data_IF_776116656112
#
_entry.id   IF_776116656112
#
_cell.length_a   1.000
_cell.length_b   1.000
_cell.length_c   1.000
_cell.angle_alpha   90.00
_cell.angle_beta   90.00
_cell.angle_gamma   90.00
#
_symmetry.space_group_name_H-M   'P 1'
#
loop_
_entity.id
_entity.type
_entity.pdbx_description
1 polymer ?
#
# COMPACT_ATOMS: atom_id res chain seq x y z
N UNK A 1 19.66 6.61 35.70
CA UNK A 1 20.52 6.50 34.82
C UNK A 1 20.64 5.47 34.14
N UNK A 2 19.28 4.84 33.17
CA UNK A 2 19.41 3.21 32.24
C UNK A 2 20.83 3.55 31.26
N UNK A 3 21.40 3.17 31.43
CA UNK A 3 23.14 2.75 30.89
C UNK A 3 22.95 2.44 29.46
N UNK A 4 23.23 3.52 28.56
CA UNK A 4 22.79 3.37 27.12
C UNK A 4 22.12 1.93 26.42
N UNK A 5 21.06 1.64 26.35
CA UNK A 5 20.01 1.02 25.85
C UNK A 5 20.26 0.94 24.35
N UNK A 6 20.79 0.28 23.32
CA UNK A 6 20.50 0.17 22.28
C UNK A 6 19.33 -1.17 21.97
N UNK A 7 18.08 -0.57 21.56
CA UNK A 7 17.14 -1.33 21.62
C UNK A 7 17.03 -1.40 20.04
N UNK A 8 16.38 -2.09 19.23
CA UNK A 8 15.94 -2.25 18.06
C UNK A 8 14.85 -3.59 18.48
N UNK A 9 13.63 -3.28 17.79
CA UNK A 9 12.62 -4.13 17.18
C UNK A 9 13.48 -4.88 15.78
N UNK A 10 13.13 -6.16 15.66
CA UNK A 10 13.54 -6.93 15.18
C UNK A 10 12.67 -6.54 13.49
N UNK A 11 13.16 -5.89 12.77
CA UNK A 11 12.48 -6.22 11.24
C UNK A 11 11.97 -7.39 10.27
N UNK A 12 11.44 -7.45 9.37
CA UNK A 12 11.43 -8.77 9.01
C UNK A 12 11.42 -8.38 7.53
N UNK A 13 12.36 -9.41 6.81
CA UNK A 13 12.67 -9.55 5.53
C UNK A 13 11.05 -9.90 4.83
N UNK A 14 10.33 -8.95 4.26
CA UNK A 14 9.95 -8.59 3.02
C UNK A 14 10.39 -8.99 1.93
N UNK A 15 10.99 -9.85 1.45
CA UNK A 15 12.01 -10.11 0.54
C UNK A 15 11.16 -10.55 -0.30
N UNK A 16 10.03 -11.72 -0.55
CA UNK A 16 9.17 -12.17 -1.32
C UNK A 16 8.13 -11.61 -2.44
N UNK A 17 8.14 -10.54 -1.98
CA UNK A 17 6.96 -10.05 -3.26
C UNK A 17 7.43 -8.43 -3.46
N UNK A 18 7.79 -8.20 -5.05
CA UNK A 18 8.22 -7.32 -5.41
C UNK A 18 7.30 -5.87 -4.73
N UNK A 19 7.24 -5.54 -3.64
CA UNK A 19 6.59 -4.11 -3.42
C UNK A 19 6.41 -2.85 -4.23
N UNK A 20 7.36 -3.14 -4.98
CA UNK A 20 7.85 -1.83 -5.63
C UNK A 20 6.84 -0.59 -6.10
N UNK A 21 5.71 -1.52 -6.51
CA UNK A 21 4.45 -0.63 -6.97
C UNK A 21 3.81 -0.32 -5.87
N UNK A 22 3.75 -1.09 -4.56
CA UNK A 22 2.70 -0.39 -3.23
C UNK A 22 4.13 0.66 -2.71
N UNK A 23 3.06 2.05 -2.63
CA UNK A 23 3.50 3.31 -1.83
C UNK A 23 4.27 3.06 -0.20
N UNK A 24 5.00 3.97 -0.36
CA UNK A 24 6.40 3.50 0.90
C UNK A 24 5.29 3.63 1.94
N UNK A 25 4.19 4.43 2.49
CA UNK A 25 3.42 4.27 3.31
C UNK A 25 2.63 2.76 4.14
N UNK A 26 2.38 2.22 2.82
CA UNK A 26 1.94 0.89 2.82
C UNK A 26 2.42 0.17 3.32
N UNK A 27 3.62 0.29 3.00
CA UNK A 27 4.98 -0.60 3.10
C UNK A 27 5.70 -0.78 4.09
N UNK A 28 5.38 0.77 5.28
CA UNK A 28 5.86 0.21 6.36
C UNK A 28 4.82 -0.03 7.58
N UNK A 29 3.60 0.60 7.08
CA UNK A 29 2.57 -0.42 7.62
C UNK A 29 2.27 -1.99 7.17
N UNK A 30 2.43 -2.61 6.46
CA UNK A 30 3.14 -4.15 5.87
C UNK A 30 3.66 -4.62 6.99
N UNK A 31 5.44 -3.90 6.93
CA UNK A 31 6.27 -4.69 8.11
C UNK A 31 5.60 -4.47 9.76
N UNK A 32 4.62 -3.57 9.96
CA UNK A 32 4.10 -3.58 11.45
C UNK A 32 3.62 -4.98 11.49
N UNK A 33 2.86 -4.69 10.82
CA UNK A 33 1.52 -6.16 10.39
C UNK A 33 1.93 -7.09 10.70
N UNK A 34 3.34 -7.46 10.11
CA UNK A 34 3.98 -8.81 9.98
C UNK A 34 4.69 -8.84 11.45
N UNK A 35 5.50 -8.07 12.18
CA UNK A 35 5.82 -7.74 13.37
C UNK A 35 4.69 -8.16 14.61
N UNK A 36 3.31 -7.25 14.78
CA UNK A 36 2.85 -7.63 15.44
C UNK A 36 1.46 -8.90 15.21
N UNK A 37 1.28 -9.93 13.81
CA UNK A 37 0.80 -10.66 13.54
C UNK A 37 1.99 -11.31 12.60
N UNK A 38 2.74 -12.04 13.46
CA UNK A 38 3.57 -13.28 12.17
C UNK A 38 3.19 -13.81 11.26
N UNK A 39 3.60 -14.17 9.64
CA UNK A 39 2.98 -14.73 8.50
C UNK A 39 1.61 -14.00 8.22
N UNK A 40 1.37 -12.43 8.60
CA UNK A 40 -0.05 -12.40 7.68
C UNK A 40 0.16 -11.09 6.90
N UNK A 41 1.14 -10.38 6.89
CA UNK A 41 1.23 -9.14 6.20
C UNK A 41 0.95 -9.48 4.72
N UNK A 42 1.24 -10.65 4.24
CA UNK A 42 1.03 -10.71 2.83
C UNK A 42 -0.62 -10.79 2.69
N UNK A 43 -1.63 -11.31 3.67
CA UNK A 43 -2.96 -11.02 3.43
C UNK A 43 -3.21 -9.83 3.70
N UNK A 44 -2.48 -9.14 4.73
CA UNK A 44 -2.97 -7.67 4.56
C UNK A 44 -2.58 -7.29 3.14
N UNK A 45 -1.61 -7.02 2.38
CA UNK A 45 -1.15 -6.59 1.53
C UNK A 45 -2.24 -6.78 0.05
N UNK A 46 -2.94 -8.06 0.29
CA UNK A 46 -3.70 -9.21 -0.85
C UNK A 46 -4.90 -8.33 -0.71
N UNK A 47 -5.42 -8.00 0.88
CA UNK A 47 -6.46 -7.13 1.37
C UNK A 47 -7.17 -6.01 0.54
N UNK A 48 -5.69 -5.27 0.99
CA UNK A 48 -5.48 -3.63 0.89
C UNK A 48 -5.74 -3.57 -0.91
N UNK A 49 -5.21 -4.28 -1.39
CA UNK A 49 -4.87 -4.29 -2.97
C UNK A 49 -6.22 -4.27 -3.94
N UNK A 50 -7.01 -5.94 -3.38
CA UNK A 50 -7.96 -6.54 -3.84
C UNK A 50 -9.43 -4.92 -3.33
N UNK A 51 -9.53 -4.77 -2.40
CA UNK A 51 -10.65 -4.04 -2.13
C UNK A 51 -10.53 -2.76 -2.34
N UNK A 52 -9.11 -2.01 -2.21
CA UNK A 52 -8.81 -0.90 -2.99
C UNK A 52 -9.58 -0.76 -5.07
N UNK A 53 -9.46 -1.77 -5.32
CA UNK A 53 -9.80 -2.36 -6.75
C UNK A 53 -11.34 -2.43 -7.13
N UNK A 54 -11.93 -2.27 -6.03
CA UNK A 54 -13.35 -2.72 -6.26
C UNK A 54 -14.32 -2.01 -5.46
N UNK A 55 -15.03 -0.64 -5.78
CA UNK A 55 -15.96 0.27 -4.83
C UNK A 55 -17.36 -0.55 -4.71
N UNK A 56 -17.71 -1.64 -4.84
CA UNK A 56 -18.69 -2.35 -4.22
C UNK A 56 -18.36 -3.02 -2.96
N UNK A 57 -17.22 -3.32 -2.38
CA UNK A 57 -16.63 -3.61 -1.26
C UNK A 57 -16.61 -2.41 -0.16
N UNK A 58 -16.68 -1.33 -1.03
CA UNK A 58 -16.24 0.07 -0.22
C UNK A 58 -17.85 0.67 -0.05
N UNK A 59 -18.72 0.33 -0.54
CA UNK A 59 -19.96 0.51 -0.55
C UNK A 59 -20.80 0.40 0.26
N UNK A 60 -20.93 -1.19 0.79
CA UNK A 60 -21.21 -2.10 2.04
C UNK A 60 -20.78 -1.70 3.02
N UNK A 61 -19.01 -1.25 3.85
CA UNK A 61 -18.82 -0.89 4.73
C UNK A 61 -18.50 0.61 5.02
N UNK A 62 -19.64 1.44 4.65
CA UNK A 62 -19.58 2.65 4.38
C UNK A 62 -18.30 3.76 3.95
N UNK A 63 -17.26 2.85 3.47
CA UNK A 63 -16.34 3.50 3.34
C UNK A 63 -16.30 4.13 1.79
N UNK A 64 -16.40 5.32 1.93
CA UNK A 64 -16.27 6.21 1.03
C UNK A 64 -14.57 6.76 0.53
N UNK A 65 -14.31 6.25 -0.89
CA UNK A 65 -12.53 6.85 -1.46
C UNK A 65 -13.30 8.13 -1.45
N UNK A 66 -12.75 9.41 -0.84
CA UNK A 66 -13.15 10.20 -1.17
C UNK A 66 -12.17 10.50 -2.75
N UNK A 67 -12.39 11.10 -3.49
CA UNK A 67 -11.38 11.06 -5.09
C UNK A 67 -10.33 10.42 -4.69
N UNK A 68 -9.86 9.30 -5.66
CA UNK A 68 -8.58 8.77 -5.70
C UNK A 68 -7.61 9.62 -6.47
N UNK A 69 -6.92 10.76 -6.18
CA UNK A 69 -6.02 11.07 -6.69
C UNK A 69 -5.14 10.50 -6.55
N UNK A 70 -4.41 10.41 -7.88
CA UNK A 70 -3.07 9.65 -8.20
C UNK A 70 -2.84 8.94 -7.17
N UNK A 71 -2.14 7.78 -7.43
CA UNK A 71 -1.10 7.75 -6.42
C UNK A 71 -0.17 8.05 -5.93
N UNK A 72 0.52 9.11 -6.38
CA UNK A 72 1.42 10.04 -6.48
C UNK A 72 1.50 10.69 -6.22
N UNK A 73 0.57 11.87 -6.15
CA UNK A 73 0.10 13.28 -6.24
C UNK A 73 -0.43 13.79 -5.18
N UNK A 74 -1.04 13.29 -4.17
CA UNK A 74 -1.14 13.80 -3.30
C UNK A 74 -1.12 13.10 -1.65
N UNK A 75 -0.47 14.35 -0.78
CA UNK A 75 0.12 14.28 0.15
C UNK A 75 -1.02 14.01 1.74
N UNK A 76 -2.29 13.68 1.45
CA UNK A 76 -3.30 13.40 1.84
C UNK A 76 -3.25 11.31 1.92
N UNK A 77 -3.07 11.40 3.10
CA UNK A 77 -3.08 10.12 3.85
C UNK A 77 -3.74 9.85 4.11
N UNK A 78 -5.20 10.84 4.93
CA UNK A 78 -5.94 10.09 5.38
C UNK A 78 -6.88 9.07 5.18
N UNK A 79 -7.34 9.40 3.63
CA UNK A 79 -7.80 8.17 3.39
C UNK A 79 -7.10 6.92 3.14
N UNK A 80 -5.95 7.23 2.55
CA UNK A 80 -5.49 5.76 3.13
C UNK A 80 -5.61 5.13 4.37
N UNK A 81 -5.37 5.84 5.45
CA UNK A 81 -5.27 5.90 6.76
C UNK A 81 -6.11 5.14 6.87
N UNK A 82 -7.68 5.48 6.31
CA UNK A 82 -9.31 5.00 6.47
C UNK A 82 -8.99 3.78 5.82
N UNK A 83 -8.89 3.12 4.85
CA UNK A 83 -8.91 1.89 4.33
C UNK A 83 -7.95 1.16 4.64
N UNK A 84 -6.80 1.63 5.42
CA UNK A 84 -6.01 0.35 6.26
C UNK A 84 -6.51 0.35 7.71
N UNK A 85 -6.83 1.25 7.97
CA UNK A 85 -7.96 0.93 9.73
C UNK A 85 -9.17 0.25 9.53
N UNK A 86 -9.96 -0.22 8.33
CA UNK A 86 -10.90 -0.61 7.56
C UNK A 86 -9.64 -2.26 7.80
N UNK A 87 -8.93 -2.02 7.28
CA UNK A 87 -8.74 -3.65 7.32
C UNK A 87 -7.85 -4.67 8.30
N UNK A 88 -7.46 -3.53 9.11
CA UNK A 88 -6.73 -3.79 10.17
C UNK A 88 -7.29 -3.86 11.22
N UNK A 89 -8.44 -3.18 11.68
CA UNK A 89 -9.62 -3.45 12.21
C UNK A 89 -10.65 -4.90 12.63
N UNK A 90 -11.12 -4.93 11.28
CA UNK A 90 -11.96 -6.31 10.84
C UNK A 90 -11.10 -7.54 11.28
N UNK A 91 -9.70 -7.44 9.94
CA UNK A 91 -8.97 -8.80 10.07
C UNK A 91 -8.07 -8.88 10.45
N UNK A 92 -7.52 -8.31 11.05
CA UNK A 92 -6.24 -7.95 11.90
C UNK A 92 -6.11 -8.21 13.64
N UNK A 93 -7.15 -7.46 13.93
CA UNK A 93 -7.08 -6.90 15.12
C UNK A 93 -6.02 -5.87 15.40
N UNK A 94 -5.60 -5.40 15.14
CA UNK A 94 -4.77 -4.01 14.77
C UNK A 94 -5.57 -2.34 14.23
N UNK A 95 -5.18 -1.64 15.19
CA UNK A 95 -5.60 0.01 14.67
C UNK A 95 -4.13 0.75 14.40
N UNK A 96 -4.02 1.58 13.40
CA UNK A 96 -2.97 2.90 12.96
C UNK A 96 -3.64 3.78 13.55
N UNK A 97 -2.98 4.48 14.66
CA UNK A 97 -2.77 5.30 15.14
C UNK A 97 -1.78 6.79 15.00
N UNK A 98 -2.40 8.17 14.42
CA UNK A 98 -2.06 8.99 14.03
C UNK A 98 -1.24 9.77 15.48
N UNK A 99 0.04 10.24 15.14
CA UNK A 99 0.10 11.48 16.22
C UNK A 99 0.92 12.28 15.99
N UNK A 100 0.31 13.42 16.77
CA UNK A 100 0.64 15.02 15.73
C UNK A 100 2.63 15.34 16.10
N UNK A 101 2.87 15.65 15.11
CA UNK A 101 4.73 15.94 15.23
C UNK A 101 4.45 17.61 14.80
N UNK A 102 4.06 18.45 14.75
CA UNK A 102 3.75 19.52 14.57
C UNK A 102 5.17 20.20 15.26
N UNK A 103 5.84 21.86 14.80
CA UNK A 103 6.80 22.55 14.98
C UNK A 103 7.34 21.97 16.46
N UNK A 104 7.06 21.51 17.36
CA UNK A 104 7.28 21.50 18.54
C UNK A 104 8.03 20.38 19.10
N UNK A 105 7.82 19.06 18.15
CA UNK A 105 7.80 17.62 19.07
C UNK A 105 9.34 17.49 18.66
N UNK A 106 9.84 17.13 19.97
CA UNK A 106 10.73 16.29 19.43
C UNK A 106 11.29 15.00 18.86
N UNK A 107 11.56 15.03 17.74
CA UNK A 107 11.36 13.41 17.09
C UNK A 107 12.10 11.90 17.87
N UNK A 108 12.86 12.52 18.08
CA UNK A 108 14.28 11.78 18.24
C UNK A 108 13.43 11.43 19.75
N UNK A 109 12.80 11.84 20.64
CA UNK A 109 12.00 11.70 21.91
C UNK A 109 10.70 10.62 21.58
N UNK A 110 10.18 11.10 20.75
CA UNK A 110 8.85 10.77 20.39
C UNK A 110 9.52 8.81 19.65
N UNK A 111 10.28 8.93 18.88
CA UNK A 111 10.57 7.58 18.14
C UNK A 111 11.08 6.95 20.00
N UNK A 112 11.63 7.08 20.24
CA UNK A 112 12.58 6.59 21.84
C UNK A 112 11.24 6.05 22.79
N UNK A 113 10.18 6.94 23.16
CA UNK A 113 9.28 6.64 23.89
C UNK A 113 8.20 5.48 22.93
N UNK A 114 8.14 5.70 21.88
CA UNK A 114 7.05 4.64 21.28
C UNK A 114 7.94 3.33 21.31
N UNK A 115 9.22 3.20 20.70
CA UNK A 115 10.23 2.20 20.63
C UNK A 115 9.91 1.56 22.19
N UNK A 116 10.21 2.25 23.28
CA UNK A 116 10.21 1.71 24.59
C UNK A 116 9.18 0.60 24.74
N UNK A 117 7.95 1.13 24.20
CA UNK A 117 6.51 0.96 24.43
C UNK A 117 6.35 -0.31 23.73
N UNK A 118 7.76 -0.74 22.45
CA UNK A 118 7.52 -1.90 21.59
C UNK A 118 6.49 -1.70 20.34
N UNK A 119 6.78 -0.42 19.85
CA UNK A 119 6.35 0.28 18.77
C UNK A 119 7.32 0.56 17.47
N UNK A 120 6.93 0.31 16.72
CA UNK A 120 7.76 1.26 15.67
C UNK A 120 6.67 2.47 15.34
N UNK A 121 7.61 3.36 14.79
CA UNK A 121 6.93 4.16 14.45
C UNK A 121 7.37 4.80 12.86
N UNK A 122 5.81 5.20 12.23
CA UNK A 122 5.92 5.04 10.92
C UNK A 122 6.05 6.72 10.44
N UNK A 123 7.72 7.25 10.39
CA UNK A 123 7.95 9.04 10.18
C UNK A 123 7.58 9.29 8.51
N UNK A 124 6.87 10.40 8.55
CA UNK A 124 6.98 10.98 7.29
C UNK A 124 8.31 11.91 7.06
N UNK A 125 8.80 11.92 5.78
CA UNK A 125 9.69 12.60 5.84
C UNK A 125 10.03 12.95 4.13
N UNK A 126 10.75 14.31 4.15
CA UNK A 126 11.42 14.76 2.73
C UNK A 126 12.68 13.91 2.08
N UNK A 127 12.24 13.32 0.97
CA UNK A 127 13.30 12.21 0.73
C UNK A 127 14.68 13.12 -0.11
N UNK A 128 14.22 14.31 -0.51
CA UNK A 128 15.53 15.11 -1.45
C UNK A 128 16.17 15.24 -0.46
N UNK A 129 16.67 14.87 0.91
CA UNK A 129 17.87 14.71 1.70
C UNK A 129 18.65 13.59 1.43
N UNK A 130 17.75 12.00 1.03
CA UNK A 130 17.86 10.64 2.10
C UNK A 130 19.01 10.55 0.07
N UNK A 131 20.14 10.28 0.33
CA UNK A 131 21.02 9.87 -0.69
C UNK A 131 20.98 8.59 -1.85
N UNK A 132 20.29 7.90 -0.70
CA UNK A 132 19.64 6.53 -1.24
C UNK A 132 18.47 6.69 -1.99
N UNK A 133 17.70 7.71 -2.18
CA UNK A 133 16.56 7.91 -2.65
C UNK A 133 16.80 8.53 -4.29
N UNK A 134 16.11 8.18 -5.52
CA UNK A 134 15.62 8.79 -6.70
C UNK A 134 15.50 10.14 -6.20
N UNK A 135 14.61 10.99 -5.44
CA UNK A 135 14.52 11.76 -5.14
C UNK A 135 15.78 13.04 -4.78
N UNK A 136 16.44 12.47 -4.42
CA UNK A 136 18.07 13.17 -3.68
C UNK A 136 18.22 14.34 -4.51
N UNK A 137 17.89 15.37 -3.81
CA UNK A 137 18.80 16.96 -4.49
C UNK A 137 17.92 17.45 -5.44
N UNK A 138 16.70 16.33 -6.03
CA UNK A 138 16.00 16.45 -7.49
C UNK A 138 15.06 16.96 -6.67
N UNK A 139 14.10 16.68 -6.06
CA UNK A 139 12.43 16.87 -5.82
C UNK A 139 11.96 16.75 -4.47
N UNK A 140 11.29 17.62 -4.24
CA UNK A 140 10.64 17.01 -2.79
C UNK A 140 9.40 16.52 -3.09
N UNK A 141 9.44 15.48 -1.56
CA UNK A 141 8.36 14.26 -1.98
C UNK A 141 7.87 14.05 -0.48
N UNK A 142 6.89 13.47 -0.27
CA UNK A 142 6.51 12.37 0.73
C UNK A 142 7.40 11.14 0.70
N UNK A 143 8.18 10.80 1.66
CA UNK A 143 8.58 9.23 1.95
C UNK A 143 8.30 8.75 3.51
N UNK A 144 8.07 7.49 3.78
CA UNK A 144 7.78 6.80 5.06
C UNK A 144 8.73 6.19 5.48
N UNK A 145 9.38 6.68 6.47
CA UNK A 145 10.36 5.61 7.16
C UNK A 145 9.69 4.80 8.26
N UNK A 146 10.15 3.79 8.54
CA UNK A 146 10.22 2.93 9.50
C UNK A 146 11.22 2.97 10.69
N UNK A 147 10.96 3.67 11.75
CA UNK A 147 11.54 4.02 12.84
C UNK A 147 11.23 2.83 13.51
N UNK A 148 12.16 1.95 14.06
CA UNK A 148 12.27 0.59 14.51
C UNK A 148 13.15 0.30 15.93
N UNK A 149 13.87 1.69 16.39
CA UNK A 149 14.83 1.36 17.59
C UNK A 149 15.47 2.38 17.33
N UNK A 150 16.44 2.66 18.58
CA UNK A 150 17.19 3.86 19.20
C UNK A 150 18.65 3.19 20.03
N UNK A 151 19.31 4.10 19.33
CA UNK A 151 20.48 4.07 20.64
C UNK A 151 21.03 5.32 21.39
N UNK A 152 20.67 5.46 22.83
CA UNK A 152 20.54 6.70 23.53
C UNK A 152 21.75 7.53 24.28
N UNK A 153 23.28 6.45 23.75
CA UNK A 153 24.36 7.24 24.23
C UNK A 153 25.00 7.72 22.97
N UNK A 154 24.09 7.49 21.82
CA UNK A 154 25.27 7.87 20.41
C UNK A 154 24.31 8.35 19.92
N UNK A 155 23.08 8.65 20.17
CA UNK A 155 21.64 9.93 19.43
C UNK A 155 21.68 9.19 18.53
N UNK A 156 21.46 8.19 17.94
CA UNK A 156 20.71 7.49 16.90
C UNK A 156 19.70 6.83 16.71
N UNK A 157 19.15 6.80 15.47
CA UNK A 157 17.40 6.12 15.22
C UNK A 157 17.83 5.03 14.67
N UNK A 158 17.41 4.05 14.30
CA UNK A 158 17.48 2.77 13.62
C UNK A 158 16.21 2.80 12.56
N UNK A 159 16.58 2.94 11.27
CA UNK A 159 14.96 2.58 10.42
C UNK A 159 15.13 2.10 9.64
N UNK A 160 14.68 1.22 8.63
CA UNK A 160 14.67 0.42 8.11
C UNK A 160 13.69 1.22 6.73
N UNK A 161 14.39 1.13 5.98
CA UNK A 161 13.66 1.83 4.43
C UNK A 161 14.40 0.87 3.31
N UNK A 162 13.75 1.26 1.87
CA UNK A 162 14.09 0.62 0.61
C UNK A 162 14.80 1.58 -0.18
N UNK A 163 16.08 0.71 -0.99
CA UNK A 163 16.77 1.50 -1.07
C UNK A 163 16.22 1.93 -2.76
N UNK A 164 16.16 3.09 -3.43
CA UNK A 164 15.62 3.39 -4.79
C UNK A 164 16.51 3.85 -5.42
N UNK A 165 17.03 2.94 -6.19
CA UNK A 165 17.97 3.16 -7.06
C UNK A 165 16.92 2.52 -8.52
N UNK A 166 16.46 3.53 -8.93
CA UNK A 166 15.28 2.98 -10.34
C UNK A 166 14.48 2.12 -9.58
N UNK A 167 13.45 1.66 -10.86
CA UNK A 167 12.11 0.81 -9.90
C UNK A 167 12.40 -0.43 -9.73
N UNK A 168 13.69 -0.83 -9.92
CA UNK A 168 13.78 -2.27 -9.35
C UNK A 168 14.16 -2.93 -8.36
N UNK A 169 14.55 -1.66 -7.08
CA UNK A 169 14.81 -1.89 -6.15
C UNK A 169 13.61 -2.31 -5.12
N UNK A 170 14.16 -3.55 -4.61
CA UNK A 170 12.74 -3.88 -4.03
C UNK A 170 13.34 -4.54 -2.49
N UNK A 171 14.60 -4.15 -2.02
CA UNK A 171 15.14 -4.69 -0.86
C UNK A 171 14.81 -3.74 0.70
N UNK A 172 14.36 -4.16 1.41
CA UNK A 172 14.74 -2.68 2.43
C UNK A 172 15.97 -3.23 3.37
N UNK A 173 16.39 -2.31 4.02
CA UNK A 173 17.73 -2.33 4.32
C UNK A 173 18.02 -1.85 5.94
N UNK A 174 18.34 -1.92 6.58
CA UNK A 174 18.46 -1.49 7.61
C UNK A 174 19.48 0.13 7.48
N UNK A 175 18.84 0.98 8.02
CA UNK A 175 20.01 2.46 8.31
C UNK A 175 19.92 3.18 9.71
N UNK A 176 20.94 4.02 9.88
CA UNK A 176 20.94 4.56 11.28
C UNK A 176 21.01 6.03 10.54
N UNK A 177 20.10 6.78 11.52
CA UNK A 177 20.30 8.63 11.21
C UNK A 177 20.32 8.80 12.57
N UNK A 178 21.62 9.76 12.50
CA UNK A 178 21.59 10.72 13.63
C UNK A 178 20.60 11.67 14.23
N UNK A 179 19.98 11.83 15.32
CA UNK A 179 19.29 12.99 15.77
C UNK A 179 18.38 14.08 14.96
N UNK A 180 19.66 14.55 14.53
CA UNK A 180 19.93 15.73 14.03
C UNK A 180 19.68 15.78 12.15
N UNK A 181 19.72 14.44 11.56
CA UNK A 181 19.55 13.92 10.23
C UNK A 181 18.27 13.63 10.35
N UNK A 182 17.37 12.81 11.48
CA UNK A 182 16.29 12.70 11.59
C UNK A 182 15.03 13.53 11.51
N UNK A 183 15.76 14.81 12.49
CA UNK A 183 14.76 16.01 12.61
C UNK A 183 14.59 17.00 11.41
N UNK A 184 16.07 16.73 10.58
CA UNK A 184 16.29 17.71 9.05
C UNK A 184 15.21 17.66 8.74
N UNK A 185 15.41 15.23 8.37
CA UNK A 185 14.23 15.38 6.93
C UNK A 185 12.65 15.45 7.52
N UNK A 186 12.50 15.30 8.48
CA UNK A 186 10.65 15.77 9.36
C UNK A 186 10.77 17.18 8.96
N UNK A 187 11.62 17.69 9.77
CA UNK A 187 11.36 19.27 9.94
C UNK A 187 10.88 19.92 8.01
N UNK A 188 11.60 19.57 7.39
CA UNK A 188 12.07 19.72 5.77
C UNK A 188 10.85 19.21 5.15
N UNK A 189 9.98 18.14 5.69
CA UNK A 189 8.84 18.31 5.32
C UNK A 189 7.59 18.39 5.90
N UNK A 190 7.90 19.14 6.94
CA UNK A 190 6.65 19.72 7.65
C UNK A 190 6.66 21.28 6.87
N UNK A 191 7.71 21.75 5.98
CA UNK A 191 8.01 22.80 5.39
C UNK A 191 7.41 22.78 4.50
N UNK A 192 7.51 22.30 3.34
CA UNK A 192 7.41 21.76 2.13
C UNK A 192 5.46 21.48 1.93
N UNK A 193 5.03 20.63 3.25
CA UNK A 193 3.71 19.93 3.10
C UNK A 193 2.83 21.12 3.90
N UNK A 194 3.46 22.62 4.23
CA UNK A 194 2.88 22.86 5.27
C UNK A 194 1.01 23.06 5.39
N UNK A 195 0.57 22.86 4.00
CA UNK A 195 -0.81 23.42 4.14
C UNK A 195 -1.51 21.57 3.60
N UNK A 196 -1.16 20.40 4.24
CA UNK A 196 -1.72 19.49 3.58
C UNK A 196 -2.24 18.71 4.74
N UNK A 197 -3.66 18.27 4.69
CA UNK A 197 -4.65 18.20 5.59
C UNK A 197 -3.82 16.92 6.64
N UNK A 198 -3.58 15.77 6.01
CA UNK A 198 -2.43 14.86 6.73
C UNK A 198 -1.08 15.44 7.37
N UNK A 199 -1.08 16.89 8.06
CA UNK A 199 0.48 17.24 8.16
C UNK A 199 0.73 17.20 9.35
N UNK A 200 1.94 16.71 9.73
CA UNK A 200 2.77 16.67 10.63
C UNK A 200 1.90 15.42 11.38
N UNK A 201 1.42 14.17 10.99
CA UNK A 201 1.48 12.70 11.77
C UNK A 201 2.76 11.70 11.53
N UNK A 202 2.85 11.46 12.06
CA UNK A 202 3.66 10.25 12.53
C UNK A 202 2.58 9.16 12.72
N UNK A 203 2.77 7.90 12.86
CA UNK A 203 2.08 6.85 12.48
C UNK A 203 2.43 5.35 13.82
N UNK A 204 1.72 5.33 14.75
CA UNK A 204 2.02 3.99 15.31
C UNK A 204 0.82 3.04 15.15
N UNK A 205 0.97 1.22 15.54
CA UNK A 205 -0.01 0.77 15.04
C UNK A 205 -0.14 -0.18 16.86
N UNK A 206 -1.55 -0.31 16.97
CA UNK A 206 -1.84 -0.74 18.40
C UNK A 206 -2.21 -1.94 17.81
N UNK A 207 -2.27 -3.32 19.20
CA UNK A 207 -2.90 -4.68 18.93
C UNK A 207 -4.64 -3.87 19.89
N UNK A 208 -5.17 -3.96 19.01
CA UNK A 208 -6.73 -3.95 19.61
C UNK A 208 -8.05 -4.93 19.89
N UNK A 209 -7.58 -6.25 19.38
CA UNK A 209 -8.20 -7.51 19.49
C UNK A 209 -7.30 -8.46 18.76
N UNK A 210 -7.98 -10.19 18.72
CA UNK A 210 -7.96 -11.08 17.82
C UNK A 210 -7.56 -10.75 16.53
N UNK A 211 -6.64 -11.45 15.85
CA UNK A 211 -6.90 -11.70 14.19
C UNK A 211 -7.99 -12.53 13.91
N UNK A 212 -8.83 -12.15 12.88
CA UNK A 212 -9.63 -12.86 12.41
C UNK A 212 -8.55 -13.88 11.21
N UNK A 213 -7.96 -12.85 9.99
CA UNK A 213 -7.04 -14.10 9.40
C UNK A 213 -5.75 -14.16 10.40
N UNK A 214 -5.62 -15.56 10.63
CA UNK A 214 -4.32 -15.99 11.23
C UNK A 214 -3.84 -17.15 10.33
N UNK A 215 -3.77 -17.43 9.08
CA UNK A 215 -3.62 -18.21 8.25
C UNK A 215 -4.45 -18.64 6.82
N UNK A 216 -3.99 -19.47 5.90
CA UNK A 216 -4.62 -19.73 4.75
C UNK A 216 -6.34 -19.79 4.77
N UNK A 217 -6.50 -20.79 5.66
CA UNK A 217 -7.83 -20.98 5.62
C UNK A 217 -8.74 -20.10 5.94
N UNK A 218 -8.20 -18.73 7.03
CA UNK A 218 -9.21 -17.90 7.41
C UNK A 218 -9.39 -16.85 6.58
N UNK A 219 -8.00 -16.96 5.64
CA UNK A 219 -7.73 -15.68 5.00
C UNK A 219 -8.62 -15.61 3.81
N UNK A 220 -8.51 -17.61 2.88
CA UNK A 220 -9.38 -17.77 2.22
C UNK A 220 -10.91 -17.57 2.51
N UNK A 221 -11.35 -17.86 3.26
CA UNK A 221 -12.83 -17.42 3.49
C UNK A 221 -13.20 -16.06 3.90
N UNK A 222 -12.51 -15.19 3.77
CA UNK A 222 -12.59 -13.52 4.46
C UNK A 222 -12.50 -13.23 2.70
N UNK A 223 -11.72 -14.02 2.06
CA UNK A 223 -11.58 -13.30 0.40
C UNK A 223 -13.15 -14.07 -0.07
N UNK A 224 -13.70 -15.02 0.04
CA UNK A 224 -14.99 -16.30 -0.58
C UNK A 224 -16.34 -14.61 -0.34
N UNK A 225 -16.32 -14.18 1.39
CA UNK A 225 -17.10 -13.20 1.58
C UNK A 225 -17.20 -11.59 0.57
N UNK A 226 -15.76 -11.23 0.64
CA UNK A 226 -15.49 -9.69 -0.33
C UNK A 226 -15.75 -10.60 -2.12
N UNK A 227 -15.38 -11.18 -2.56
CA UNK A 227 -15.52 -11.92 -3.57
C UNK A 227 -17.09 -11.75 -3.86
N UNK A 228 -18.16 -12.86 -2.77
CA UNK A 228 -19.72 -12.31 -3.19
C UNK A 228 -19.70 -10.99 -3.30
N UNK A 229 -19.36 -10.37 -1.94
CA UNK A 229 -19.81 -8.70 -2.31
C UNK A 229 -19.75 -7.83 -3.87
N UNK A 230 -18.62 -8.50 -4.01
CA UNK A 230 -18.51 -7.89 -5.43
C UNK A 230 -18.99 -8.60 -6.38
N UNK A 231 -20.01 -9.79 -6.34
CA UNK A 231 -20.50 -10.64 -7.29
C UNK A 231 -21.83 -10.27 -7.56
N UNK A 232 -22.50 -10.06 -5.88
CA UNK A 232 -23.71 -9.51 -5.66
C UNK A 232 -24.24 -8.20 -6.41
N UNK A 233 -23.34 -7.73 -6.50
CA UNK A 233 -23.13 -5.65 -7.36
C UNK A 233 -23.29 -6.01 -8.79
N UNK A 234 -23.56 -4.26 -9.56
CA UNK A 234 -22.58 -4.08 -10.92
C UNK A 234 -21.48 -3.88 -10.26
N UNK A 235 -20.48 -4.78 -11.00
CA UNK A 235 -19.08 -4.61 -10.63
C UNK A 235 -18.80 -3.32 -11.17
N UNK A 236 -18.30 -2.63 -9.85
CA UNK A 236 -17.94 -0.83 -10.41
C UNK A 236 -16.36 -1.24 -10.07
N UNK A 237 -15.45 -0.95 -11.14
CA UNK A 237 -13.90 -0.83 -10.94
C UNK A 237 -13.97 0.85 -10.41
N UNK A 238 -13.73 1.11 -9.43
CA UNK A 238 -13.33 2.30 -8.70
C UNK A 238 -12.47 3.41 -9.63
N UNK A 239 -11.97 2.83 -10.42
CA UNK A 239 -11.14 3.83 -11.60
C UNK A 239 -11.71 4.06 -12.60
N UNK A 240 -13.01 3.56 -13.37
CA UNK A 240 -13.96 3.18 -14.52
C UNK A 240 -14.82 4.54 -14.48
N UNK A 241 -15.53 4.82 -13.26
CA UNK A 241 -16.39 5.38 -12.99
C UNK A 241 -16.19 7.15 -13.05
N UNK A 242 -15.00 7.65 -12.42
CA UNK A 242 -14.57 8.58 -12.53
C UNK A 242 -13.74 9.03 -14.05
N UNK A 243 -14.13 9.32 -15.11
CA UNK A 243 -14.18 9.85 -16.64
C UNK A 243 -13.53 11.19 -16.85
N UNK A 244 -13.49 11.87 -15.35
CA UNK A 244 -12.80 13.19 -15.39
C UNK A 244 -11.50 12.82 -15.05
N UNK A 245 -10.36 12.23 -14.54
CA UNK A 245 -9.87 11.98 -13.90
C UNK A 245 -8.82 11.18 -15.20
N UNK A 246 -9.11 10.71 -16.20
CA UNK A 246 -8.68 10.07 -16.80
C UNK A 246 -7.51 11.22 -17.90
N UNK A 247 -7.85 12.53 -18.24
CA UNK A 247 -6.80 13.18 -18.55
C UNK A 247 -5.61 13.37 -18.21
N UNK A 248 -5.52 13.11 -17.04
CA UNK A 248 -4.29 13.04 -16.35
C UNK A 248 -3.39 11.97 -15.40
N UNK A 249 -3.81 10.73 -15.31
CA UNK A 249 -3.30 9.82 -14.95
C UNK A 249 -3.05 8.70 -15.74
N UNK A 250 -2.35 8.61 -16.31
CA UNK A 250 -1.41 7.50 -16.73
C UNK A 250 -0.96 6.55 -16.16
N UNK A 251 -0.24 7.11 -15.04
CA UNK A 251 0.67 5.77 -13.78
C UNK A 251 -0.24 5.31 -12.94
N UNK A 252 -2.09 6.03 -13.15
CA UNK A 252 -2.43 5.44 -11.96
C UNK A 252 -2.94 3.68 -12.49
N UNK A 253 -3.41 4.05 -14.39
CA UNK A 253 -3.88 2.73 -14.79
C UNK A 253 -2.47 1.78 -15.17
N UNK A 254 -0.90 2.26 -15.35
CA UNK A 254 0.05 1.89 -15.19
C UNK A 254 -0.20 1.22 -13.69
N UNK A 255 -0.25 1.34 -12.29
CA UNK A 255 -0.24 1.28 -11.20
C UNK A 255 -1.22 -0.35 -10.98
N UNK A 256 -2.17 -0.25 -11.56
CA UNK A 256 -3.37 -1.10 -11.80
C UNK A 256 -2.71 -2.68 -12.14
N UNK A 257 -2.03 -2.56 -13.04
CA UNK A 257 -1.24 -3.89 -13.24
C UNK A 257 -0.51 -4.71 -12.36
N UNK A 258 0.26 -3.80 -11.25
CA UNK A 258 1.02 -3.97 -10.27
C UNK A 258 0.27 -4.82 -9.41
N UNK A 259 -0.86 -4.14 -8.86
CA UNK A 259 -1.79 -4.28 -7.70
C UNK A 259 -2.41 -5.65 -7.59
N UNK A 260 -2.91 -5.72 -8.94
CA UNK A 260 -4.04 -6.92 -9.76
C UNK A 260 -2.39 -7.91 -9.37
N UNK A 261 -1.35 -7.95 -10.25
CA UNK A 261 -0.57 -8.94 -9.51
C UNK A 261 0.09 -9.60 -8.50
N UNK A 262 -0.26 -8.53 -7.58
CA UNK A 262 -0.07 -8.91 -6.14
C UNK A 262 -0.43 -9.77 -5.74
N UNK A 263 -2.03 -9.27 -5.67
CA UNK A 263 -3.21 -10.17 -4.83
C UNK A 263 -3.53 -11.46 -5.66
N UNK A 264 -3.59 -11.62 -7.09
CA UNK A 264 -3.40 -12.71 -7.70
C UNK A 264 -2.42 -13.61 -7.60
N UNK A 265 -1.03 -13.64 -7.30
CA UNK A 265 -0.23 -14.01 -7.11
C UNK A 265 -0.71 -14.56 -5.42
N UNK A 266 -0.66 -13.93 -4.88
CA UNK A 266 -0.82 -14.23 -3.11
C UNK A 266 -2.32 -15.31 -2.84
N UNK A 267 -3.46 -14.86 -3.62
CA UNK A 267 -4.76 -16.03 -3.87
C UNK A 267 -4.51 -17.18 -4.59
N UNK A 268 -3.29 -17.24 -5.32
CA UNK A 268 -3.16 -18.42 -6.27
C UNK A 268 -2.17 -19.48 -5.49
N UNK A 269 -1.71 -18.48 -4.71
CA UNK A 269 -0.22 -19.43 -4.32
C UNK A 269 -1.28 -20.04 -2.71
N UNK A 270 -2.25 -19.47 -2.20
CA UNK A 270 -2.75 -19.85 -1.19
C UNK A 270 -3.78 -20.76 -1.85
N UNK A 271 -4.54 -20.67 -2.56
CA UNK A 271 -5.41 -21.84 -3.20
C UNK A 271 -4.65 -23.19 -3.94
N UNK A 272 -3.17 -23.11 -4.08
CA UNK A 272 -2.51 -24.26 -4.05
C UNK A 272 -1.93 -25.10 -2.55
N UNK A 273 -1.94 -24.48 -1.81
CA UNK A 273 -1.98 -24.77 -0.31
C UNK A 273 -2.78 -25.54 0.04
N UNK A 274 -4.05 -25.14 -0.27
CA UNK A 274 -5.49 -26.12 -0.13
C UNK A 274 -5.84 -26.73 -1.09
N UNK A 275 -4.42 -27.36 -2.06
CA UNK A 275 -4.85 -28.72 -3.28
C UNK A 275 -5.70 -27.77 -4.54
N UNK A 276 -6.32 -26.79 -4.50
CA UNK A 276 -6.85 -26.39 -5.36
C UNK A 276 -6.43 -27.10 -6.60
N UNK A 277 -7.34 -27.54 -7.68
CA UNK A 277 -6.46 -28.27 -9.07
C UNK A 277 -5.72 -27.24 -9.74
N UNK A 278 -4.63 -27.50 -10.49
CA UNK A 278 -3.62 -26.29 -10.95
C UNK A 278 -4.03 -26.03 -12.42
N UNK A 279 -5.42 -26.82 -12.93
CA UNK A 279 -5.79 -26.18 -14.12
C UNK A 279 -6.61 -25.20 -13.80
N UNK A 280 -7.49 -24.74 -12.70
CA UNK A 280 -8.04 -23.66 -12.36
C UNK A 280 -7.08 -22.71 -11.98
N UNK A 281 -6.03 -22.92 -11.14
CA UNK A 281 -5.17 -22.05 -10.98
C UNK A 281 -4.56 -21.29 -12.15
N UNK A 282 -4.13 -22.23 -13.31
CA UNK A 282 -4.17 -21.85 -14.65
C UNK A 282 -4.40 -20.93 -15.01
N UNK A 283 -6.19 -21.39 -15.18
CA UNK A 283 -6.61 -20.68 -15.85
C UNK A 283 -6.99 -19.04 -15.13
N UNK A 284 -7.09 -19.29 -14.34
CA UNK A 284 -7.11 -17.90 -12.79
C UNK A 284 -6.27 -16.51 -13.36
N UNK A 285 -4.19 -17.62 -13.70
CA UNK A 285 -3.61 -16.67 -13.87
C UNK A 285 -4.04 -15.65 -15.36
N UNK A 286 -4.50 -17.22 -16.39
CA UNK A 286 -4.34 -16.11 -17.76
C UNK A 286 -5.34 -15.45 -17.67
N UNK A 287 -6.93 -15.86 -16.59
CA UNK A 287 -7.24 -14.39 -17.00
C UNK A 287 -6.96 -12.66 -16.30
N UNK A 288 -6.31 -13.29 -15.27
CA UNK A 288 -5.38 -11.99 -14.54
C UNK A 288 -4.46 -11.54 -15.71
N UNK A 289 -4.00 -12.43 -16.58
CA UNK A 289 -2.89 -11.74 -17.22
C UNK A 289 -3.54 -11.11 -18.49
N UNK A 290 -4.61 -11.80 -19.44
CA UNK A 290 -5.15 -10.87 -20.28
C UNK A 290 -5.84 -9.77 -19.58
N UNK A 291 -6.37 -9.50 -18.40
CA UNK A 291 -7.09 -8.24 -17.83
C UNK A 291 -5.54 -6.79 -17.57
N UNK A 292 -5.00 -7.60 -17.63
CA UNK A 292 -3.17 -6.94 -17.06
C UNK A 292 -2.51 -6.44 -18.56
N UNK A 293 -2.91 -7.17 -19.88
CA UNK A 293 -2.63 -6.66 -21.10
C UNK A 293 -3.55 -5.70 -21.21
N UNK A 294 -4.64 -5.84 -21.45
CA UNK A 294 -5.63 -4.81 -21.10
C UNK A 294 -5.71 -3.51 -21.31
N UNK A 295 -5.08 -3.75 -19.47
CA UNK A 295 -4.93 -1.62 -18.87
C UNK A 295 -3.84 -2.02 -19.28
N UNK A 296 -2.53 -2.12 -19.50
CA UNK A 296 -1.39 -2.02 -19.83
C UNK A 296 -1.91 -1.36 -21.83
N UNK A 297 -2.29 -1.92 -22.38
CA UNK A 297 -2.58 -1.46 -23.98
C UNK A 297 -3.04 -0.15 -23.69
N UNK A 298 -4.82 0.34 -22.39
CA UNK A 298 -5.48 1.26 -22.45
C UNK A 298 -4.47 2.46 -21.74
N UNK A 299 -3.38 2.48 -20.92
CA UNK A 299 -2.38 3.28 -20.19
C UNK A 299 -1.51 3.37 -21.59
N UNK A 300 -1.29 2.66 -22.38
CA UNK A 300 -0.20 3.32 -23.79
C UNK A 300 -0.57 4.26 -24.56
N UNK A 301 -2.21 3.90 -24.86
CA UNK A 301 -2.63 5.00 -25.80
C UNK A 301 -3.01 6.44 -25.08
N UNK A 302 -3.24 6.45 -23.46
CA UNK A 302 -3.16 7.54 -23.22
C UNK A 302 -2.06 8.02 -23.44
N UNK A 303 -1.14 7.49 -23.06
CA UNK A 303 0.30 8.33 -23.17
C UNK A 303 0.70 8.50 -24.51
N UNK A 304 0.13 8.23 -25.75
CA UNK A 304 0.42 8.34 -27.01
C UNK A 304 -0.22 9.42 -27.10
N UNK A 305 -1.43 9.31 -26.77
CA UNK A 305 -2.44 10.33 -27.06
C UNK A 305 -1.70 11.69 -26.43
N UNK A 306 -0.93 11.82 -25.26
CA UNK A 306 -0.81 12.69 -24.21
C UNK A 306 0.48 13.14 -25.33
N UNK A 307 1.27 12.63 -25.85
CA UNK A 307 2.44 12.76 -26.15
C UNK A 307 2.08 13.61 -27.54
N UNK A 308 1.37 13.24 -28.41
CA UNK A 308 0.53 13.84 -29.27
C UNK A 308 -0.05 15.26 -29.38
N UNK A 309 -0.55 15.50 -28.13
CA UNK A 309 -1.82 16.50 -27.82
C UNK A 309 -2.69 16.34 -28.23
N UNK A 310 -3.57 14.72 -28.43
CA UNK A 310 -4.37 14.97 -29.43
C UNK A 310 -5.74 14.53 -27.76
N UNK A 311 -7.05 14.53 -27.95
CA UNK A 311 -8.00 14.08 -27.03
C UNK A 311 -8.28 12.82 -27.53
N UNK A 312 -8.79 11.48 -26.88
CA UNK A 312 -9.31 10.54 -26.82
C UNK A 312 -10.18 10.66 -27.76
N UNK A 313 -10.55 9.64 -28.16
CA UNK A 313 -12.10 9.51 -29.67
C UNK A 313 -12.61 8.50 -27.94
N UNK A 314 -13.68 9.47 -27.68
CA UNK A 314 -14.77 8.53 -26.17
C UNK A 314 -15.15 7.43 -26.41
N UNK A 315 -15.28 6.99 -28.34
CA UNK A 315 -15.92 5.98 -28.34
C UNK A 315 -15.02 4.65 -28.48
N UNK A 316 -13.85 4.88 -28.88
CA UNK A 316 -12.79 3.88 -28.66
C UNK A 316 -12.32 3.58 -27.37
N UNK A 317 -12.18 5.07 -26.42
CA UNK A 317 -11.97 4.88 -24.47
C UNK A 317 -13.07 3.86 -24.36
N UNK A 318 -14.34 3.92 -24.52
CA UNK A 318 -15.82 3.43 -24.00
C UNK A 318 -15.67 1.73 -24.51
N UNK A 319 -14.86 1.29 -25.63
CA UNK A 319 -14.85 0.71 -26.12
C UNK A 319 -14.05 -0.93 -25.42
N UNK A 320 -12.81 -0.36 -24.86
CA UNK A 320 -11.84 -0.04 -24.69
C UNK A 320 -11.62 -0.86 -22.94
N UNK A 321 -12.63 -0.04 -22.43
CA UNK A 321 -12.83 -0.01 -21.00
C UNK A 321 -14.10 -1.21 -20.49
N UNK A 322 -15.37 -1.16 -21.76
CA UNK A 322 -16.13 -2.26 -21.94
C UNK A 322 -15.38 -3.81 -21.88
N UNK A 323 -14.24 -3.84 -22.69
CA UNK A 323 -13.78 -4.97 -22.80
C UNK A 323 -13.25 -5.19 -21.00
N UNK A 324 -12.46 -4.46 -20.32
CA UNK A 324 -11.77 -4.63 -18.91
C UNK A 324 -12.76 -5.01 -18.32
N UNK A 325 -13.80 -4.18 -18.43
CA UNK A 325 -15.21 -4.65 -17.78
C UNK A 325 -15.31 -6.17 -17.80
N UNK A 326 -15.51 -6.32 -18.91
CA UNK A 326 -15.88 -7.93 -19.18
C UNK A 326 -14.87 -8.78 -18.45
N UNK A 327 -13.58 -8.67 -18.82
CA UNK A 327 -12.89 -9.54 -18.45
C UNK A 327 -12.15 -9.41 -16.98
N UNK A 328 -12.65 -8.42 -16.26
CA UNK A 328 -12.33 -8.37 -14.66
C UNK A 328 -13.67 -9.67 -14.23
N UNK A 329 -15.22 -9.21 -14.80
CA UNK A 329 -16.17 -9.95 -14.35
C UNK A 329 -16.03 -11.65 -14.46
N UNK A 330 -15.28 -11.80 -15.73
CA UNK A 330 -14.76 -12.94 -15.87
C UNK A 330 -13.78 -13.76 -14.93
N UNK A 331 -12.75 -12.99 -14.41
CA UNK A 331 -11.88 -12.72 -13.56
C UNK A 331 -12.75 -13.59 -12.27
N UNK A 332 -13.16 -12.47 -12.07
CA UNK A 332 -14.30 -12.16 -10.30
C UNK A 332 -14.95 -13.68 -10.69
N UNK A 333 -15.99 -13.78 -11.60
CA UNK A 333 -16.59 -15.51 -11.21
C UNK A 333 -15.97 -16.41 -11.31
N UNK A 334 -14.74 -16.61 -11.94
CA UNK A 334 -14.08 -18.02 -11.61
C UNK A 334 -13.43 -17.74 -10.60
N UNK A 335 -12.82 -17.03 -9.93
CA UNK A 335 -12.29 -17.06 -8.74
C UNK A 335 -13.64 -17.72 -7.69
N UNK A 336 -14.60 -16.81 -7.69
CA UNK A 336 -15.75 -17.29 -6.70
C UNK A 336 -16.21 -18.85 -7.30
N UNK A 337 -15.94 -19.11 -8.38
CA UNK A 337 -16.42 -20.62 -8.38
C UNK A 337 -15.44 -21.57 -7.64
N UNK A 338 -14.11 -21.38 -7.36
CA UNK A 338 -12.81 -22.05 -7.20
C UNK A 338 -13.04 -21.65 -5.65
N UNK A 339 -13.57 -20.80 -5.25
CA UNK A 339 -13.69 -20.34 -3.50
C UNK A 339 -15.01 -20.82 -2.87
N UNK A 340 -15.61 -21.81 -3.66
CA UNK A 340 -17.14 -22.27 -3.62
C UNK A 340 -17.14 -23.86 -3.29
N UNK A 341 -15.83 -24.46 -3.10
CA UNK A 341 -15.80 -25.86 -2.80
C UNK A 341 -15.40 -25.51 -1.23
#
# INVERSE_FOLDING_TARGET
MLRGEKLSLQPLEIEKYNFAYINCFVRAVTMEVERLRPNTSIYFSCLHNFIRSYSNIVVEYDYRPSKINGYFVNPDVEEEVNLINFILENYFGLSLKGINTEKNVNIFSLIKENVLMQKAVLLPVNPSILFYCDYYKEKDWIHWLYCNGFDAEKELVFVEDHVQFGMESTCYRPFTFTEDLITMLHSSYNEVWENAPSKSKAYIMDAIGDALIVDTKSFLNEMKKLISLVTQGNLKLVHIEETALWEKDYDLMFSFKHLKTIYNDIICENLQKVKVSNIEIEKLYLLCENNKKSWDTLARNFKILELRKKKADASELAEKINLIKIQEIEYIKHLSSILNF
#
